data_IF_182125438344
#
_entry.id   IF_182125438344
#
_cell.length_a   1.000
_cell.length_b   1.000
_cell.length_c   1.000
_cell.angle_alpha   90.00
_cell.angle_beta   90.00
_cell.angle_gamma   90.00
#
_symmetry.space_group_name_H-M   'P 1'
#
loop_
_entity.id
_entity.type
_entity.pdbx_description
1 polymer ?
#
# COMPACT_ATOMS: atom_id res chain seq x y z
N UNK A 1 33.00 29.19 13.44
CA UNK A 1 33.69 28.58 14.64
C UNK A 1 31.96 28.06 14.72
N UNK A 2 31.58 27.04 14.68
CA UNK A 2 30.04 26.45 14.98
C UNK A 2 30.32 25.56 15.93
N UNK A 3 29.02 25.80 17.01
CA UNK A 3 29.43 24.34 18.23
C UNK A 3 29.46 23.01 18.09
N UNK A 4 30.92 22.28 18.03
CA UNK A 4 31.34 21.45 17.99
C UNK A 4 31.06 20.03 19.40
N UNK A 5 29.85 20.57 20.27
CA UNK A 5 29.18 19.78 21.27
C UNK A 5 27.89 19.51 20.81
N UNK A 6 27.77 18.21 20.87
CA UNK A 6 26.69 17.65 20.74
C UNK A 6 25.67 17.52 21.81
N UNK A 7 24.65 17.58 21.77
CA UNK A 7 23.44 17.69 23.30
C UNK A 7 23.54 16.13 23.10
N UNK A 8 23.63 15.56 24.11
CA UNK A 8 23.84 14.20 24.54
C UNK A 8 22.75 13.84 25.24
N UNK A 9 21.46 15.13 25.56
CA UNK A 9 20.62 14.66 25.81
C UNK A 9 19.34 14.00 25.31
N UNK A 10 19.54 15.43 23.92
CA UNK A 10 18.63 15.12 22.62
C UNK A 10 18.88 13.97 21.64
N UNK A 11 19.93 13.95 21.87
CA UNK A 11 20.58 12.00 21.31
C UNK A 11 19.89 11.40 21.79
N UNK A 12 19.94 10.98 23.01
CA UNK A 12 19.32 9.80 24.03
C UNK A 12 17.84 10.16 23.58
N UNK A 13 17.16 10.87 23.46
CA UNK A 13 16.14 11.21 23.60
C UNK A 13 15.10 11.03 21.85
N UNK A 14 16.41 10.89 21.12
CA UNK A 14 16.03 10.90 20.03
C UNK A 14 16.06 9.13 19.36
N UNK A 15 16.95 8.87 20.02
CA UNK A 15 17.56 7.18 19.85
C UNK A 15 15.84 6.30 20.80
N UNK A 16 15.70 6.93 22.40
CA UNK A 16 14.43 6.43 22.99
C UNK A 16 12.83 6.60 22.29
N UNK A 17 12.92 7.72 20.96
CA UNK A 17 11.83 8.47 20.11
C UNK A 17 12.01 7.31 18.96
N UNK A 18 13.39 7.06 18.86
CA UNK A 18 13.73 5.70 17.65
C UNK A 18 12.75 4.06 17.51
N UNK A 19 13.33 3.98 18.98
CA UNK A 19 12.94 2.58 19.47
C UNK A 19 11.39 2.84 19.48
N UNK A 20 10.86 3.96 20.31
CA UNK A 20 9.51 3.74 20.50
C UNK A 20 8.36 3.66 19.11
N UNK A 21 9.04 4.96 18.09
CA UNK A 21 8.49 4.46 17.12
C UNK A 21 8.59 3.33 15.93
N UNK A 22 9.30 2.69 16.24
CA UNK A 22 9.59 1.48 16.02
C UNK A 22 9.09 0.02 16.57
N UNK A 23 8.70 0.18 17.66
CA UNK A 23 7.71 -0.63 18.28
C UNK A 23 6.16 0.10 17.69
N UNK A 24 6.04 0.54 17.89
CA UNK A 24 4.52 1.67 17.52
C UNK A 24 4.11 0.96 15.88
N UNK A 25 4.88 0.99 15.22
CA UNK A 25 4.96 0.49 13.35
C UNK A 25 4.88 -1.05 13.59
N UNK A 26 5.84 -1.49 14.79
CA UNK A 26 5.34 -3.42 14.67
C UNK A 26 4.01 -3.59 15.21
N UNK A 27 3.78 -2.78 16.44
CA UNK A 27 2.34 -3.16 16.45
C UNK A 27 1.28 -2.53 15.39
N UNK A 28 1.61 -1.47 14.50
CA UNK A 28 0.32 -1.44 13.57
C UNK A 28 0.92 -2.39 12.51
N UNK A 29 1.67 -2.99 12.43
CA UNK A 29 2.34 -4.11 11.50
C UNK A 29 1.29 -5.62 12.01
N UNK A 30 1.40 -5.76 13.18
CA UNK A 30 0.69 -6.99 14.36
C UNK A 30 -0.68 -6.63 13.78
N UNK A 31 -1.36 -5.37 14.14
CA UNK A 31 -2.87 -4.98 13.88
C UNK A 31 -3.32 -5.69 12.43
N UNK A 32 -2.70 -4.80 12.03
CA UNK A 32 -2.58 -5.00 10.00
C UNK A 32 -2.70 -5.97 9.63
N UNK A 33 -2.06 -6.76 10.20
CA UNK A 33 -2.19 -8.19 10.02
C UNK A 33 -3.43 -9.08 10.35
N UNK A 34 -3.86 -8.60 11.37
CA UNK A 34 -4.98 -9.04 12.18
C UNK A 34 -6.61 -8.72 11.12
N UNK A 35 -6.05 -7.65 11.37
CA UNK A 35 -7.23 -6.47 10.32
C UNK A 35 -7.51 -7.39 8.72
N UNK A 36 -6.32 -7.38 8.30
CA UNK A 36 -6.57 -8.78 6.80
C UNK A 36 -6.88 -9.81 6.86
N UNK A 37 -6.57 -10.60 7.90
CA UNK A 37 -7.13 -12.11 8.55
C UNK A 37 -8.73 -11.97 8.25
N UNK A 38 -9.08 -10.77 9.30
CA UNK A 38 -10.46 -10.72 9.78
C UNK A 38 -11.28 -10.29 8.54
N UNK A 39 -10.64 -9.66 7.63
CA UNK A 39 -10.80 -8.67 6.06
C UNK A 39 -11.14 -9.88 5.25
N UNK A 40 -9.92 -10.79 4.88
CA UNK A 40 -10.35 -12.24 4.06
C UNK A 40 -11.42 -13.15 4.32
N UNK A 41 -11.59 -13.49 6.14
CA UNK A 41 -12.77 -14.36 6.45
C UNK A 41 -13.74 -13.49 6.01
N UNK A 42 -14.24 -12.34 6.30
CA UNK A 42 -15.41 -11.86 6.17
C UNK A 42 -16.01 -12.07 4.37
N UNK A 43 -14.62 -11.59 3.29
CA UNK A 43 -14.67 -11.92 2.30
C UNK A 43 -15.19 -12.84 1.56
N UNK A 44 -14.35 -14.45 2.49
CA UNK A 44 -15.01 -15.65 2.00
C UNK A 44 -16.45 -15.71 3.07
N UNK A 45 -16.86 -15.28 4.04
CA UNK A 45 -18.16 -15.93 4.10
C UNK A 45 -19.24 -14.83 3.13
N UNK A 46 -19.06 -13.52 2.84
CA UNK A 46 -19.96 -13.31 1.44
C UNK A 46 -20.06 -13.71 0.60
N UNK A 47 -18.98 -14.82 -0.12
CA UNK A 47 -18.88 -15.69 -1.35
C UNK A 47 -19.88 -16.77 -0.83
N UNK A 48 -19.71 -17.35 0.40
CA UNK A 48 -20.47 -18.93 0.51
C UNK A 48 -22.09 -17.86 0.29
N UNK A 49 -22.23 -16.75 1.04
CA UNK A 49 -23.56 -16.15 1.01
C UNK A 49 -24.06 -16.30 -0.49
N UNK A 50 -22.77 -15.93 -1.22
CA UNK A 50 -23.47 -15.17 -2.94
C UNK A 50 -23.48 -16.52 -3.19
N UNK A 51 -23.04 -17.14 -2.97
CA UNK A 51 -23.11 -19.09 -3.97
C UNK A 51 -24.32 -19.55 -3.34
N UNK A 52 -24.65 -19.80 -2.09
CA UNK A 52 -26.02 -20.04 -1.39
C UNK A 52 -27.02 -19.78 -1.97
N UNK A 53 -27.56 -18.27 -1.80
CA UNK A 53 -28.42 -17.47 -2.37
C UNK A 53 -28.39 -17.38 -3.91
N UNK A 54 -27.19 -17.60 -4.35
CA UNK A 54 -27.63 -18.42 -6.18
C UNK A 54 -28.09 -19.54 -6.17
N UNK A 55 -27.53 -20.71 -5.13
CA UNK A 55 -28.13 -21.82 -5.79
C UNK A 55 -29.94 -21.78 -5.33
N UNK A 56 -29.83 -21.24 -3.92
CA UNK A 56 -31.54 -20.85 -3.43
C UNK A 56 -32.27 -20.23 -4.52
N UNK A 57 -31.87 -19.42 -5.29
CA UNK A 57 -32.81 -18.65 -6.88
C UNK A 57 -32.85 -19.53 -7.86
N UNK A 58 -31.65 -20.13 -8.15
CA UNK A 58 -31.62 -21.61 -8.83
C UNK A 58 -32.54 -22.72 -8.77
N UNK A 59 -32.67 -23.15 -7.74
CA UNK A 59 -33.98 -23.91 -7.42
C UNK A 59 -35.13 -23.18 -7.50
N UNK A 60 -35.39 -22.21 -6.77
CA UNK A 60 -36.78 -21.79 -7.10
C UNK A 60 -37.33 -21.09 -8.44
N UNK A 61 -35.98 -21.29 -9.52
CA UNK A 61 -36.44 -20.63 -10.67
C UNK A 61 -36.95 -21.84 -11.46
N UNK A 62 -35.83 -22.84 -11.30
CA UNK A 62 -36.48 -24.24 -11.46
C UNK A 62 -38.31 -25.12 -11.14
N UNK A 63 -38.38 -24.95 -9.96
CA UNK A 63 -39.47 -24.84 -9.09
C UNK A 63 -40.56 -24.50 -9.91
N UNK A 64 -40.30 -23.23 -10.36
CA UNK A 64 -41.25 -22.32 -11.24
C UNK A 64 -41.87 -22.56 -12.29
N UNK A 65 -40.34 -23.44 -13.17
CA UNK A 65 -40.56 -23.67 -14.58
C UNK A 65 -41.47 -25.09 -14.44
N UNK A 66 -41.18 -25.78 -13.25
CA UNK A 66 -41.81 -27.23 -13.22
C UNK A 66 -43.40 -27.07 -13.07
N UNK A 67 -43.96 -25.99 -12.16
CA UNK A 67 -45.48 -25.75 -11.99
C UNK A 67 -45.91 -24.72 -13.02
N UNK A 68 -45.30 -24.98 -13.94
CA UNK A 68 -45.79 -23.83 -15.53
C UNK A 68 -45.86 -25.15 -16.62
N UNK A 69 -44.83 -25.96 -16.59
CA UNK A 69 -45.36 -27.23 -17.10
C UNK A 69 -46.25 -28.55 -16.75
N UNK A 70 -46.33 -27.98 -15.67
CA UNK A 70 -47.70 -29.26 -15.02
C UNK A 70 -48.83 -28.74 -15.25
N UNK A 71 -49.35 -27.45 -15.19
CA UNK A 71 -50.71 -26.44 -15.00
C UNK A 71 -50.82 -27.05 -16.92
N UNK A 72 -50.22 -26.99 -17.99
CA UNK A 72 -49.98 -27.09 -19.41
C UNK A 72 -50.81 -28.54 -19.89
N UNK A 73 -50.43 -29.60 -19.17
CA UNK A 73 -50.73 -31.01 -19.30
C UNK A 73 -51.90 -31.36 -19.35
N UNK A 74 -52.89 -30.53 -18.82
CA UNK A 74 -54.63 -30.55 -18.21
C UNK A 74 -55.57 -29.67 -18.72
N UNK A 75 -55.92 -29.62 -20.41
CA UNK A 75 -56.95 -29.48 -20.49
C UNK A 75 -56.97 -29.50 -22.31
N UNK A 76 -57.65 -30.62 -22.66
CA UNK A 76 -58.14 -30.99 -23.87
C UNK A 76 -59.48 -31.87 -23.51
N UNK A 77 -60.14 -30.57 -23.39
CA UNK A 77 -61.94 -30.52 -22.66
C UNK A 77 -62.60 -29.99 -22.90
N UNK A 78 -63.60 -29.66 -23.98
CA UNK A 78 -64.90 -28.37 -24.62
C UNK A 78 -65.34 -27.93 -23.32
N UNK A 79 -65.67 -26.83 -23.44
CA UNK A 79 -66.47 -26.00 -22.28
C UNK A 79 -67.12 -24.86 -22.79
N UNK A 80 -67.93 -24.25 -23.69
CA UNK A 80 -68.63 -22.84 -23.71
C UNK A 80 -69.00 -22.15 -22.55
N UNK A 81 -68.81 -21.22 -21.71
CA UNK A 81 -69.37 -20.36 -21.13
C UNK A 81 -69.43 -19.82 -19.76
N UNK A 82 -69.44 -18.11 -19.68
CA UNK A 82 -69.64 -17.36 -18.65
C UNK A 82 -68.96 -16.72 -17.88
N UNK A 83 -68.78 -15.42 -18.06
CA UNK A 83 -68.70 -14.64 -16.88
C UNK A 83 -68.32 -14.70 -15.12
N UNK A 84 -66.95 -13.82 -14.71
CA UNK A 84 -66.91 -13.63 -13.61
C UNK A 84 -65.30 -13.38 -13.50
N UNK A 85 -64.91 -12.38 -13.28
CA UNK A 85 -63.25 -11.84 -12.62
C UNK A 85 -63.75 -11.48 -11.82
N UNK A 86 -62.79 -12.49 -10.35
CA UNK A 86 -63.12 -12.36 -9.51
C UNK A 86 -61.84 -11.78 -8.73
N UNK A 87 -61.46 -10.99 -8.19
CA UNK A 87 -60.32 -10.44 -7.60
C UNK A 87 -59.33 -11.05 -6.34
N UNK A 88 -59.00 -12.03 -6.80
CA UNK A 88 -57.69 -13.05 -6.03
C UNK A 88 -56.69 -13.32 -6.68
N UNK A 89 -56.00 -12.81 -7.40
CA UNK A 89 -54.66 -12.83 -8.02
C UNK A 89 -53.60 -12.06 -7.51
N UNK A 90 -53.82 -10.89 -6.95
CA UNK A 90 -53.21 -9.82 -6.38
C UNK A 90 -52.05 -10.00 -4.89
N UNK A 91 -52.30 -11.65 -4.67
CA UNK A 91 -51.28 -12.00 -3.55
C UNK A 91 -50.23 -13.00 -3.63
N UNK A 92 -50.22 -13.40 -4.98
CA UNK A 92 -49.21 -14.64 -5.27
C UNK A 92 -47.67 -13.76 -5.93
N UNK A 93 -47.68 -12.28 -5.88
CA UNK A 93 -46.09 -12.01 -6.46
C UNK A 93 -45.42 -11.06 -5.86
N UNK A 94 -45.74 -10.69 -4.46
CA UNK A 94 -45.16 -9.76 -3.88
C UNK A 94 -44.30 -10.35 -2.56
N UNK A 95 -43.85 -11.87 -2.76
CA UNK A 95 -42.50 -12.43 -1.83
C UNK A 95 -41.46 -13.08 -2.87
N UNK A 96 -41.64 -13.05 -4.03
CA UNK A 96 -40.48 -13.55 -4.55
C UNK A 96 -39.51 -12.57 -5.20
N UNK A 97 -38.48 -12.57 -4.14
CA UNK A 97 -37.48 -11.50 -4.27
C UNK A 97 -36.21 -11.77 -2.60
N UNK A 98 -36.62 -11.68 -1.89
CA UNK A 98 -36.25 -11.70 -0.48
C UNK A 98 -36.01 -13.28 0.22
N UNK A 99 -35.10 -13.82 0.06
CA UNK A 99 -34.25 -15.16 0.48
C UNK A 99 -34.56 -14.41 2.06
N UNK A 100 -35.53 -15.66 2.77
CA UNK A 100 -35.55 -15.57 4.48
C UNK A 100 -34.60 -15.96 4.57
N UNK A 101 -34.16 -14.53 5.41
CA UNK A 101 -32.77 -15.08 6.00
C UNK A 101 -32.59 -15.88 7.43
N UNK A 102 -33.70 -16.00 7.76
CA UNK A 102 -33.91 -17.17 9.02
C UNK A 102 -33.89 -18.55 8.49
N UNK A 103 -33.47 -18.60 7.26
CA UNK A 103 -33.51 -20.15 6.38
C UNK A 103 -31.92 -19.72 6.58
N UNK A 104 -31.06 -18.99 6.20
CA UNK A 104 -29.37 -19.60 6.04
C UNK A 104 -28.82 -19.89 7.45
N UNK A 105 -27.74 -20.24 7.40
CA UNK A 105 -27.08 -20.25 8.68
C UNK A 105 -27.24 -19.54 9.26
N UNK A 106 -26.72 -19.33 10.45
CA UNK A 106 -26.22 -18.20 11.44
C UNK A 106 -24.81 -17.95 10.93
N UNK A 107 -24.12 -18.40 10.92
CA UNK A 107 -22.19 -17.52 9.94
C UNK A 107 -22.68 -16.81 8.93
N UNK A 108 -23.68 -17.16 7.79
CA UNK A 108 -24.10 -16.50 6.48
C UNK A 108 -25.64 -15.41 6.67
N UNK A 109 -25.60 -15.20 7.68
CA UNK A 109 -26.80 -14.22 7.88
C UNK A 109 -26.59 -12.96 7.61
N UNK A 110 -26.94 -11.66 7.15
CA UNK A 110 -26.64 -10.43 6.42
C UNK A 110 -25.97 -9.93 8.25
N UNK A 111 -26.11 -9.88 9.10
CA UNK A 111 -26.08 -9.05 10.60
C UNK A 111 -25.16 -9.98 11.18
N UNK A 112 -24.68 -10.91 11.10
CA UNK A 112 -23.61 -12.12 11.76
C UNK A 112 -22.54 -11.51 10.60
N UNK A 113 -22.59 -11.48 9.62
CA UNK A 113 -21.55 -10.83 8.45
C UNK A 113 -21.55 -9.77 8.29
N UNK A 114 -22.03 -8.35 8.98
CA UNK A 114 -21.94 -6.99 8.90
C UNK A 114 -21.14 -6.58 10.43
N UNK A 115 -21.69 -7.62 11.28
CA UNK A 115 -20.74 -7.64 12.48
C UNK A 115 -19.01 -7.64 12.32
N UNK A 116 -19.06 -8.61 11.93
CA UNK A 116 -17.62 -9.40 11.20
C UNK A 116 -16.73 -8.56 10.29
N UNK A 117 -17.20 -7.58 9.31
CA UNK A 117 -16.67 -6.45 8.68
C UNK A 117 -16.62 -5.16 10.08
N UNK A 118 -17.76 -5.04 10.56
CA UNK A 118 -17.81 -3.75 11.82
C UNK A 118 -16.40 -4.08 12.20
N UNK A 119 -16.22 -4.96 12.95
CA UNK A 119 -15.09 -5.68 13.59
C UNK A 119 -13.83 -5.49 12.66
N UNK A 120 -13.37 -5.94 11.69
CA UNK A 120 -12.13 -5.65 10.68
C UNK A 120 -12.12 -4.13 10.66
N UNK A 121 -13.02 -3.21 10.58
CA UNK A 121 -13.17 -2.28 10.05
C UNK A 121 -12.58 -1.38 11.24
N UNK A 122 -12.94 -2.02 12.29
CA UNK A 122 -12.52 -1.30 13.81
C UNK A 122 -11.14 -1.52 13.35
N UNK A 123 -10.46 -2.56 13.08
CA UNK A 123 -9.10 -2.95 13.72
C UNK A 123 -8.03 -2.21 12.30
N UNK A 124 -8.87 -2.04 11.29
CA UNK A 124 -8.33 -0.78 10.10
C UNK A 124 -8.35 0.32 10.50
N UNK A 125 -9.26 0.72 11.86
CA UNK A 125 -9.26 2.15 12.03
C UNK A 125 -8.12 2.04 12.95
N UNK A 126 -7.88 1.16 13.54
CA UNK A 126 -7.04 1.16 14.87
C UNK A 126 -5.33 1.07 14.44
N UNK A 127 -5.34 0.32 13.16
CA UNK A 127 -3.61 0.46 12.36
C UNK A 127 -3.67 1.77 11.81
N UNK A 128 -4.75 2.43 11.54
CA UNK A 128 -4.51 3.53 10.73
C UNK A 128 -4.31 4.72 11.80
N UNK A 129 -4.89 4.51 13.21
CA UNK A 129 -4.29 5.52 13.96
C UNK A 129 -2.93 5.02 14.55
N UNK A 130 -2.81 3.76 14.99
CA UNK A 130 -1.44 3.47 15.34
C UNK A 130 0.03 3.63 13.97
N UNK A 131 -0.42 3.77 12.95
CA UNK A 131 0.63 4.78 11.91
C UNK A 131 0.63 6.32 12.34
N UNK A 132 -0.31 6.58 12.65
CA UNK A 132 0.32 8.71 12.68
C UNK A 132 0.76 8.82 13.62
N UNK A 133 0.29 7.78 14.91
CA UNK A 133 1.08 7.81 15.83
C UNK A 133 2.38 7.58 16.21
N UNK A 134 2.67 6.58 14.95
CA UNK A 134 3.70 5.80 14.71
C UNK A 134 5.07 6.92 13.69
N UNK A 135 4.43 7.56 12.82
CA UNK A 135 4.69 8.57 12.14
C UNK A 135 5.06 10.05 12.87
N UNK A 136 4.14 10.72 13.69
CA UNK A 136 4.37 11.36 14.80
C UNK A 136 5.68 11.41 15.93
N UNK A 137 5.80 10.40 16.43
CA UNK A 137 7.05 9.85 17.08
C UNK A 137 8.16 9.58 16.37
N UNK A 138 8.09 8.91 14.99
CA UNK A 138 9.27 9.46 14.00
C UNK A 138 9.89 10.50 13.76
N UNK A 139 8.93 11.21 13.58
CA UNK A 139 9.27 12.83 13.03
C UNK A 139 10.21 13.39 14.12
N UNK A 140 9.29 13.20 15.64
CA UNK A 140 9.79 13.88 17.03
C UNK A 140 11.48 13.39 17.16
N UNK A 141 11.79 11.76 16.73
CA UNK A 141 12.90 11.30 16.45
C UNK A 141 13.69 11.97 15.75
N UNK A 142 13.40 12.09 14.24
CA UNK A 142 14.22 12.79 13.57
C UNK A 142 14.43 14.25 14.01
N UNK A 143 13.52 15.13 14.35
CA UNK A 143 14.11 15.79 14.64
C UNK A 143 14.81 16.33 15.97
N UNK A 144 14.68 15.39 17.22
CA UNK A 144 15.53 15.40 18.28
C UNK A 144 16.97 15.38 17.35
N UNK A 145 16.90 14.42 16.72
CA UNK A 145 18.06 14.32 16.01
C UNK A 145 19.18 15.39 15.41
N UNK A 146 18.30 16.29 14.41
CA UNK A 146 18.65 17.26 13.88
C UNK A 146 18.95 18.46 15.14
N UNK A 147 18.27 18.78 16.28
CA UNK A 147 18.68 19.34 17.31
C UNK A 147 19.56 19.31 17.77
N UNK A 148 20.23 18.22 18.44
CA UNK A 148 21.10 17.62 19.04
C UNK A 148 22.71 17.69 18.01
N UNK A 149 22.46 17.38 17.04
CA UNK A 149 23.69 17.54 16.23
C UNK A 149 23.69 19.17 15.56
N UNK A 150 22.90 20.13 16.07
CA UNK A 150 22.98 21.71 15.40
C UNK A 150 22.82 21.57 13.78
N UNK A 151 22.39 20.29 12.85
CA UNK A 151 22.17 20.47 11.32
C UNK A 151 21.37 19.60 11.04
N UNK A 152 20.57 19.31 9.47
CA UNK A 152 20.17 18.12 9.35
C UNK A 152 20.20 16.67 9.73
N UNK A 153 19.41 16.06 10.33
CA UNK A 153 19.79 15.38 10.34
C UNK A 153 19.90 13.86 9.65
N UNK A 154 20.63 13.99 8.41
CA UNK A 154 20.66 12.78 7.34
C UNK A 154 21.51 13.08 6.34
N UNK A 155 22.68 13.05 7.75
CA UNK A 155 24.13 12.91 7.29
C UNK A 155 25.37 11.48 7.63
N UNK A 156 24.13 10.35 7.27
CA UNK A 156 24.42 9.13 7.55
C UNK A 156 23.61 8.02 6.96
N UNK A 157 24.11 6.96 6.86
CA UNK A 157 22.95 6.12 6.35
C UNK A 157 21.81 5.40 7.22
N UNK A 158 21.99 5.69 8.44
CA UNK A 158 20.90 5.25 9.47
C UNK A 158 20.01 6.46 9.21
N UNK A 159 20.65 7.97 9.88
CA UNK A 159 19.72 8.79 9.20
C UNK A 159 18.83 9.32 7.92
N UNK A 160 19.71 8.49 7.12
CA UNK A 160 19.10 8.48 5.67
C UNK A 160 17.63 7.76 5.54
N UNK A 161 17.95 6.21 5.79
CA UNK A 161 16.42 5.50 6.50
C UNK A 161 15.77 5.67 7.11
N UNK A 162 15.78 6.35 8.09
CA UNK A 162 15.03 6.99 9.02
C UNK A 162 13.99 8.04 8.41
N UNK A 163 14.59 9.09 7.56
CA UNK A 163 14.08 10.34 6.75
C UNK A 163 13.05 9.39 5.62
N UNK A 164 13.96 8.79 4.33
CA UNK A 164 12.90 8.14 3.65
C UNK A 164 12.05 7.32 3.94
N UNK A 165 12.48 6.64 5.16
CA UNK A 165 10.97 5.72 5.45
C UNK A 165 9.52 6.71 6.43
N UNK A 166 10.03 7.93 6.96
CA UNK A 166 9.46 8.62 7.68
C UNK A 166 8.43 9.56 6.43
N UNK A 167 9.34 10.00 5.43
CA UNK A 167 8.44 10.83 3.97
C UNK A 167 7.48 9.46 3.51
N UNK A 168 7.94 8.56 3.61
CA UNK A 168 7.46 7.34 3.01
C UNK A 168 5.85 7.15 3.74
N UNK A 169 5.92 6.96 5.11
CA UNK A 169 4.66 6.70 6.30
C UNK A 169 3.61 7.62 6.20
N UNK A 170 4.40 8.85 6.14
CA UNK A 170 3.64 10.10 6.12
C UNK A 170 3.33 10.60 4.89
N UNK A 171 3.47 9.77 3.76
CA UNK A 171 2.94 10.34 2.37
C UNK A 171 1.56 9.10 2.18
N UNK A 172 1.88 8.09 2.37
CA UNK A 172 1.02 6.56 2.44
C UNK A 172 -0.25 7.23 3.54
N UNK A 173 0.07 7.85 4.46
CA UNK A 173 -1.39 7.64 5.83
C UNK A 173 -1.34 8.73 5.05
N UNK A 174 -1.14 9.65 4.57
CA UNK A 174 -1.82 11.24 4.24
C UNK A 174 -2.88 10.70 2.57
N UNK A 175 -2.44 9.47 1.88
CA UNK A 175 -3.23 8.97 0.60
C UNK A 175 -3.80 7.87 1.09
N UNK A 176 -3.74 7.33 2.15
CA UNK A 176 -4.65 5.98 2.60
C UNK A 176 -5.37 6.51 3.76
N UNK A 177 -6.71 7.34 3.24
CA UNK A 177 -7.71 7.79 4.26
C UNK A 177 -8.98 6.96 4.35
N UNK A 178 -9.48 6.18 2.77
CA UNK A 178 -10.64 5.50 2.36
C UNK A 178 -10.38 4.34 3.32
N UNK A 179 -11.39 3.89 4.11
CA UNK A 179 -11.14 2.63 4.66
C UNK A 179 -10.95 1.19 3.69
N UNK A 180 -11.38 1.23 2.21
CA UNK A 180 -11.25 0.59 1.34
C UNK A 180 -10.13 -0.01 1.42
N UNK A 181 -8.92 1.41 1.17
CA UNK A 181 -7.62 1.01 0.91
C UNK A 181 -6.74 1.16 1.88
N UNK A 182 -7.22 1.12 3.27
CA UNK A 182 -6.50 0.45 4.78
C UNK A 182 -5.97 -1.18 4.10
N UNK A 183 -6.67 -1.71 3.75
CA UNK A 183 -6.07 -3.08 2.83
C UNK A 183 -4.40 -3.28 2.78
N UNK A 184 -3.96 -2.20 2.34
CA UNK A 184 -2.48 -1.82 1.98
C UNK A 184 -1.41 -1.77 2.93
N UNK A 185 -2.01 -1.60 3.90
CA UNK A 185 -1.59 -1.48 5.27
C UNK A 185 0.06 -1.90 5.82
N UNK A 186 -0.75 -3.73 5.55
CA UNK A 186 0.19 -4.74 5.84
C UNK A 186 1.57 -4.84 4.90
N UNK A 187 1.38 -4.45 3.52
CA UNK A 187 2.39 -4.25 2.53
C UNK A 187 3.09 -3.27 2.57
N UNK A 188 2.79 -2.04 3.36
CA UNK A 188 3.52 -0.95 3.25
C UNK A 188 4.11 -0.82 4.04
N UNK A 189 3.97 -1.43 5.63
CA UNK A 189 4.75 -1.55 7.28
C UNK A 189 5.41 -2.24 6.92
N UNK A 190 5.19 -3.97 6.64
CA UNK A 190 6.52 -4.69 5.92
C UNK A 190 7.66 -4.23 5.57
N UNK A 191 8.35 -3.51 4.42
CA UNK A 191 9.32 -3.14 3.92
C UNK A 191 9.82 -1.56 4.50
N UNK A 192 9.12 -0.80 5.48
CA UNK A 192 9.11 0.22 6.40
C UNK A 192 10.09 -0.59 7.65
N UNK A 193 9.30 -1.40 8.38
CA UNK A 193 9.59 -1.86 9.10
C UNK A 193 11.17 -2.72 9.38
N UNK A 194 11.01 -3.42 7.96
CA UNK A 194 12.64 -4.20 7.71
C UNK A 194 13.35 -3.26 7.87
N UNK A 195 13.12 -2.12 6.77
CA UNK A 195 13.83 -0.81 6.85
C UNK A 195 14.29 -0.37 8.26
N UNK A 196 13.93 -0.10 8.82
CA UNK A 196 14.07 0.63 10.37
C UNK A 196 14.11 -0.29 11.16
N UNK A 197 14.01 -1.75 11.19
CA UNK A 197 14.57 -2.65 12.12
C UNK A 197 16.54 -2.97 11.64
N UNK A 198 17.26 -3.09 10.23
CA UNK A 198 17.78 -3.04 9.36
C UNK A 198 18.88 -1.84 10.10
N UNK A 199 17.97 -0.64 10.05
CA UNK A 199 18.71 0.60 10.34
C UNK A 199 19.31 1.15 11.83
N UNK A 200 18.57 0.27 12.86
CA UNK A 200 18.31 0.00 14.01
C UNK A 200 19.61 -0.71 14.56
N UNK A 201 19.83 -1.94 13.70
CA UNK A 201 20.94 -3.29 14.25
C UNK A 201 21.88 -3.00 13.41
N UNK A 202 22.03 -2.77 12.02
CA UNK A 202 23.18 -2.77 11.34
C UNK A 202 23.67 -1.48 10.75
N UNK A 203 23.05 -0.65 10.94
CA UNK A 203 23.57 0.73 10.54
C UNK A 203 23.60 2.24 10.88
N UNK A 204 23.44 1.86 12.63
CA UNK A 204 23.01 3.15 13.79
C UNK A 204 24.33 3.20 13.45
N UNK A 205 24.35 4.96 13.82
CA UNK A 205 25.63 5.95 13.93
C UNK A 205 25.11 6.46 14.73
N UNK A 206 26.47 7.04 15.65
CA UNK A 206 26.33 7.95 16.46
C UNK A 206 25.93 9.22 15.98
N UNK A 207 25.20 10.09 16.70
CA UNK A 207 24.91 11.64 16.00
C UNK A 207 26.64 12.17 16.30
N UNK A 208 27.11 12.66 15.02
CA UNK A 208 28.02 13.66 14.43
C UNK A 208 28.04 14.45 13.85
N UNK A 209 28.99 15.09 13.47
CA UNK A 209 28.86 16.60 12.67
C UNK A 209 28.68 15.60 11.28
N UNK A 210 28.62 16.67 10.15
CA UNK A 210 28.68 15.63 8.93
C UNK A 210 30.25 16.18 8.43
N UNK A 211 30.50 14.97 7.30
CA UNK A 211 31.73 15.28 6.75
C UNK A 211 31.98 16.32 5.80
N UNK A 212 33.03 16.93 5.41
CA UNK A 212 33.13 18.38 4.76
C UNK A 212 32.64 18.06 3.44
N UNK A 213 32.29 16.82 2.91
CA UNK A 213 32.10 17.08 1.47
C UNK A 213 30.10 17.16 1.29
N UNK A 214 29.61 16.93 3.08
CA UNK A 214 28.39 16.76 3.43
C UNK A 214 28.13 18.48 3.59
N UNK A 215 28.82 19.65 3.98
CA UNK A 215 28.77 20.70 4.63
C UNK A 215 28.14 21.62 2.66
N UNK A 216 27.06 21.16 2.64
CA UNK A 216 26.43 22.50 1.50
C UNK A 216 24.90 22.54 1.61
N UNK A 217 24.41 23.45 1.67
CA UNK A 217 23.31 23.73 1.44
C UNK A 217 22.26 23.11 0.71
N UNK A 218 22.91 22.53 -0.53
CA UNK A 218 21.91 21.85 -1.53
C UNK A 218 22.02 20.84 -0.90
N UNK A 219 22.81 19.58 0.11
CA UNK A 219 22.96 18.48 0.56
C UNK A 219 21.63 18.50 1.33
N UNK A 220 20.63 19.19 2.59
CA UNK A 220 19.31 18.81 2.52
C UNK A 220 18.93 18.88 1.52
N UNK A 221 18.61 19.77 0.68
CA UNK A 221 17.55 20.01 -0.56
C UNK A 221 17.53 18.65 -1.37
N UNK A 222 19.00 17.98 -2.04
CA UNK A 222 18.27 16.81 -2.53
C UNK A 222 18.37 15.80 -1.73
N UNK A 223 18.31 15.50 -0.83
CA UNK A 223 18.25 14.58 0.24
C UNK A 223 17.05 14.23 0.65
N UNK A 224 16.11 15.22 0.65
CA UNK A 224 14.84 15.62 1.19
C UNK A 224 13.61 15.00 -0.30
N UNK A 225 14.31 15.97 -1.34
CA UNK A 225 13.60 15.70 -2.58
C UNK A 225 13.57 14.41 -3.08
N UNK A 226 14.59 13.63 -2.81
CA UNK A 226 14.92 12.63 -3.29
C UNK A 226 13.91 11.01 -2.37
N UNK A 227 14.01 11.47 -1.06
CA UNK A 227 13.65 10.86 -0.03
C UNK A 227 11.94 10.92 -0.33
N UNK A 228 11.45 12.52 -0.37
CA UNK A 228 10.02 12.29 -0.75
C UNK A 228 9.42 11.32 -2.29
N UNK A 229 10.16 11.89 -3.00
CA UNK A 229 9.95 10.73 -4.11
C UNK A 229 10.08 9.31 -4.38
N UNK A 230 11.48 8.93 -3.55
CA UNK A 230 11.22 7.59 -3.20
C UNK A 230 10.45 6.61 -2.43
N UNK A 231 9.66 7.71 -1.12
CA UNK A 231 8.73 7.78 -0.50
C UNK A 231 7.03 7.15 -1.23
N UNK A 232 6.99 7.97 -2.08
CA UNK A 232 6.28 7.77 -3.43
C UNK A 232 5.77 6.62 -4.07
N UNK A 233 7.43 6.34 -4.50
CA UNK A 233 7.89 5.12 -5.50
C UNK A 233 7.43 3.95 -4.55
N UNK A 234 7.57 4.14 -3.27
CA UNK A 234 7.29 3.20 -2.77
C UNK A 234 5.95 2.88 -2.95
N UNK A 235 4.83 3.87 -2.50
CA UNK A 235 3.25 3.02 -2.41
C UNK A 235 2.92 3.17 -3.76
N UNK A 236 3.49 3.48 -4.72
CA UNK A 236 2.93 3.62 -6.10
C UNK A 236 3.62 1.56 -6.41
N UNK A 237 4.63 1.76 -6.77
CA UNK A 237 6.01 0.22 -6.27
C UNK A 237 4.37 -1.26 -5.76
N UNK A 238 4.24 -0.72 -4.40
CA UNK A 238 3.45 -1.60 -3.84
C UNK A 238 2.18 -2.07 -3.97
N UNK A 239 1.10 -1.08 -4.65
CA UNK A 239 0.34 -0.69 -5.35
C UNK A 239 0.09 -1.45 -7.06
N UNK A 240 1.24 -1.28 -7.58
CA UNK A 240 1.73 -1.91 -8.63
C UNK A 240 1.38 -3.92 -8.15
N UNK A 241 2.32 -4.19 -7.24
CA UNK A 241 2.76 -5.61 -6.74
C UNK A 241 1.26 -5.93 -6.39
N UNK A 242 0.83 -5.71 -5.75
CA UNK A 242 -0.95 -5.81 -5.51
C UNK A 242 -2.00 -5.41 -6.07
N UNK A 243 -1.56 -5.56 -7.19
CA UNK A 243 -2.71 -4.61 -8.72
C UNK A 243 -2.29 -6.33 -9.51
N UNK A 244 -0.90 -6.65 -9.75
CA UNK A 244 -0.85 -7.93 -10.28
C UNK A 244 -1.29 -9.38 -9.27
N UNK A 245 -0.84 -9.02 -8.71
CA UNK A 245 -1.81 -10.09 -7.60
C UNK A 245 -2.99 -10.76 -7.91
N UNK A 246 -4.05 -9.25 -7.43
CA UNK A 246 -5.28 -9.31 -8.09
C UNK A 246 -5.31 -9.38 -8.97
N UNK A 247 -4.95 -9.19 -10.04
CA UNK A 247 -5.21 -9.78 -11.47
C UNK A 247 -5.01 -11.29 -11.90
N UNK A 248 -4.14 -11.78 -11.15
CA UNK A 248 -3.73 -13.25 -11.22
C UNK A 248 -5.19 -14.14 -10.27
N UNK A 249 -5.39 -13.65 -9.67
CA UNK A 249 -6.29 -13.97 -8.39
C UNK A 249 -7.54 -12.71 -9.06
N UNK A 250 -8.57 -13.46 -10.15
CA UNK A 250 -9.88 -12.57 -10.31
C UNK A 250 -10.69 -12.40 -8.90
N UNK A 251 -11.96 -11.61 -8.77
CA UNK A 251 -12.84 -12.43 -8.02
C UNK A 251 -13.93 -13.28 -7.98
N UNK A 252 -14.04 -14.31 -6.94
CA UNK A 252 -14.62 -15.31 -7.20
C UNK A 252 -14.07 -16.49 -7.83
N UNK A 253 -12.52 -16.57 -8.42
CA UNK A 253 -11.92 -17.21 -8.88
C UNK A 253 -10.46 -17.52 -8.06
N UNK A 254 -10.86 -16.90 -6.66
CA UNK A 254 -9.23 -17.35 -5.83
C UNK A 254 -8.95 -18.65 -5.18
N UNK A 255 -7.71 -18.93 -5.54
CA UNK A 255 -7.10 -20.12 -5.10
C UNK A 255 -5.69 -20.54 -4.45
N UNK A 256 -5.68 -20.97 -3.78
CA UNK A 256 -4.26 -21.03 -2.55
C UNK A 256 -4.00 -19.93 -1.81
N UNK A 257 -2.53 -19.98 -1.78
CA UNK A 257 -2.70 -19.10 -0.88
C UNK A 257 -2.16 -17.35 -1.82
N UNK A 258 -1.99 -17.43 -2.72
CA UNK A 258 -2.43 -16.31 -3.66
C UNK A 258 -3.69 -15.62 -3.46
N UNK A 259 -4.58 -16.75 -3.54
CA UNK A 259 -6.33 -16.33 -3.44
C UNK A 259 -6.32 -16.13 -2.43
N UNK A 260 -6.11 -16.67 -0.92
CA UNK A 260 -6.07 -15.67 0.24
C UNK A 260 -5.10 -14.26 0.43
N UNK A 261 -4.19 -14.23 0.01
CA UNK A 261 -3.46 -12.66 -0.20
C UNK A 261 -4.42 -11.86 -1.24
N UNK A 262 -4.71 -12.23 -2.02
CA UNK A 262 -6.02 -11.47 -2.96
C UNK A 262 -7.07 -10.82 -2.58
N UNK A 263 -7.93 -12.08 -1.59
CA UNK A 263 -8.85 -11.62 -0.93
C UNK A 263 -9.52 -10.47 -0.81
N UNK A 264 -8.79 -10.04 0.07
CA UNK A 264 -9.21 -8.99 1.04
C UNK A 264 -8.64 -7.36 -0.23
N UNK A 265 -8.00 -7.33 -1.18
CA UNK A 265 -7.72 -6.55 -1.72
C UNK A 265 -9.31 -5.65 -2.29
N UNK A 266 -8.72 -4.40 -2.60
CA UNK A 266 -10.12 -3.78 -3.74
C UNK A 266 -9.76 -4.31 -4.80
N UNK A 267 -10.72 -4.02 -5.75
CA UNK A 267 -10.70 -3.80 -7.32
C UNK A 267 -8.87 -3.64 -7.67
N UNK A 268 -9.22 -4.55 -9.11
CA UNK A 268 -7.44 -3.85 -9.30
C UNK A 268 -7.45 -2.48 -9.86
N UNK A 269 -8.59 -1.81 -10.74
CA UNK A 269 -8.54 -0.94 -11.10
C UNK A 269 -8.25 0.35 -9.86
N UNK A 270 -8.44 -0.06 -8.96
CA UNK A 270 -8.46 1.33 -7.82
C UNK A 270 -7.03 0.89 -7.57
N UNK A 271 -6.30 -0.29 -7.44
CA UNK A 271 -4.85 -0.02 -7.09
C UNK A 271 -4.27 0.40 -8.39
N UNK A 272 -4.77 -0.25 -9.33
CA UNK A 272 -3.75 0.73 -10.56
C UNK A 272 -4.15 1.94 -10.79
N UNK A 273 -5.17 2.85 -9.91
CA UNK A 273 -5.53 4.26 -9.98
C UNK A 273 -4.48 4.72 -9.16
N UNK A 274 -3.73 3.87 -7.45
CA UNK A 274 -3.34 4.68 -7.06
C UNK A 274 -1.71 4.63 -7.51
N UNK A 275 -1.36 3.10 -7.82
CA UNK A 275 -0.06 2.87 -8.48
C UNK A 275 0.14 4.23 -9.44
N UNK A 276 -0.85 4.56 -10.11
CA UNK A 276 -0.72 5.71 -11.08
C UNK A 276 -0.59 6.86 -10.91
N UNK A 277 -1.25 7.73 -9.60
CA UNK A 277 -1.80 8.99 -9.09
C UNK A 277 -0.34 9.19 -8.48
N UNK A 278 0.27 8.34 -7.62
CA UNK A 278 1.75 8.29 -6.80
C UNK A 278 3.04 8.16 -7.75
N UNK A 279 2.51 7.34 -8.94
CA UNK A 279 3.83 7.78 -9.89
C UNK A 279 4.08 8.77 -10.62
N UNK A 280 2.62 9.77 -11.04
CA UNK A 280 2.13 11.00 -11.49
C UNK A 280 3.15 11.52 -10.67
N UNK A 281 3.46 11.70 -9.72
CA UNK A 281 4.42 13.04 -8.46
C UNK A 281 5.70 12.17 -8.11
N UNK A 282 5.68 10.80 -8.34
CA UNK A 282 7.12 10.40 -8.07
C UNK A 282 7.96 10.54 -9.32
N UNK A 283 7.82 10.58 -10.55
CA UNK A 283 8.51 11.50 -11.55
C UNK A 283 8.83 12.76 -11.06
N UNK A 284 8.27 13.67 -11.64
CA UNK A 284 9.26 14.78 -11.12
C UNK A 284 9.37 15.25 -9.72
N UNK A 285 8.70 15.09 -8.62
CA UNK A 285 10.17 15.13 -7.68
C UNK A 285 11.19 14.23 -7.45
N UNK A 286 11.17 12.61 -7.90
CA UNK A 286 12.75 12.16 -7.83
C UNK A 286 13.55 12.65 -9.03
N UNK A 287 13.03 13.27 -9.75
CA UNK A 287 13.76 13.48 -10.79
C UNK A 287 14.22 14.86 -10.20
N UNK A 288 13.29 16.04 -9.87
CA UNK A 288 14.07 17.24 -9.05
C UNK A 288 15.32 16.58 -7.98
N UNK A 289 15.02 15.84 -7.41
CA UNK A 289 16.14 14.71 -6.99
C UNK A 289 17.67 14.68 -7.48
N UNK A 290 17.03 14.06 -8.69
CA UNK A 290 18.09 13.55 -9.15
C UNK A 290 18.91 15.22 -9.68
N UNK A 291 18.26 15.87 -10.60
CA UNK A 291 19.09 17.29 -10.86
C UNK A 291 19.75 18.31 -9.83
N UNK A 292 18.75 18.27 -8.44
CA UNK A 292 19.67 18.80 -7.37
C UNK A 292 20.75 18.52 -6.44
N UNK A 293 20.74 16.51 -6.50
CA UNK A 293 22.10 15.96 -6.64
C UNK A 293 23.27 15.85 -7.61
N UNK A 294 23.32 16.43 -8.75
CA UNK A 294 23.91 16.86 -9.65
C UNK A 294 24.99 18.54 -9.63
N UNK A 295 23.14 19.17 -9.04
CA UNK A 295 24.04 20.45 -7.75
C UNK A 295 24.89 20.24 -6.88
N UNK A 296 24.75 19.31 -6.12
CA UNK A 296 24.96 19.11 -4.77
C UNK A 296 26.79 18.46 -5.16
N UNK A 297 26.49 17.56 -5.80
CA UNK A 297 27.68 16.74 -6.73
C UNK A 297 28.57 18.07 -7.04
N UNK A 298 28.43 19.02 -7.92
CA UNK A 298 28.86 20.33 -8.13
C UNK A 298 29.61 20.87 -7.13
N UNK A 299 29.07 21.39 -5.77
CA UNK A 299 29.46 21.66 -4.84
C UNK A 299 30.22 20.76 -3.53
N UNK A 300 30.21 19.75 -3.89
CA UNK A 300 31.13 18.47 -2.95
C UNK A 300 32.34 18.13 -3.75
N UNK A 301 32.30 18.16 -5.00
CA UNK A 301 33.57 17.55 -5.45
C UNK A 301 34.18 18.23 -6.98
N UNK A 302 33.71 19.65 -7.50
CA UNK A 302 33.93 20.31 -8.42
C UNK A 302 33.19 19.94 -9.72
N UNK A 303 32.38 18.57 -9.91
CA UNK A 303 31.55 18.38 -10.97
C UNK A 303 30.22 18.12 -10.89
N UNK A 304 29.31 18.48 -11.78
CA UNK A 304 27.56 17.92 -11.77
C UNK A 304 27.41 16.55 -11.70
N UNK A 305 27.74 15.87 -12.75
CA UNK A 305 27.87 14.38 -12.52
C UNK A 305 29.20 13.74 -12.79
N UNK A 306 29.10 12.64 -12.56
CA UNK A 306 30.46 11.52 -12.56
C UNK A 306 30.32 9.85 -13.04
N UNK A 307 28.82 9.51 -13.53
CA UNK A 307 28.22 8.16 -14.00
C UNK A 307 29.11 7.57 -12.93
N UNK A 308 29.33 7.61 -11.72
CA UNK A 308 28.92 6.43 -10.49
C UNK A 308 27.96 5.73 -10.72
N UNK A 309 27.98 4.22 -9.82
CA UNK A 309 26.97 3.83 -9.85
C UNK A 309 25.49 4.35 -9.38
N UNK A 310 25.65 4.94 -8.49
CA UNK A 310 24.55 5.61 -7.74
C UNK A 310 23.97 6.68 -8.48
N UNK A 311 24.65 7.19 -8.91
CA UNK A 311 24.40 8.35 -10.15
C UNK A 311 23.42 8.13 -11.77
N UNK A 312 23.87 6.77 -11.47
CA UNK A 312 23.48 6.20 -13.11
C UNK A 312 22.10 4.89 -13.28
N UNK A 313 22.50 5.01 -11.59
CA UNK A 313 20.84 3.83 -11.37
C UNK A 313 19.81 5.09 -10.89
N UNK A 314 20.17 6.24 -10.21
CA UNK A 314 18.84 6.64 -9.84
C UNK A 314 18.42 7.71 -11.26
N UNK A 315 19.11 7.97 -12.57
CA UNK A 315 19.04 8.06 -13.62
C UNK A 315 18.39 6.92 -14.48
N UNK A 316 18.35 5.40 -14.13
CA UNK A 316 18.18 4.68 -15.08
C UNK A 316 16.56 4.74 -14.41
N UNK A 317 16.32 4.90 -12.94
CA UNK A 317 15.60 4.03 -11.82
C UNK A 317 13.98 5.72 -12.61
N UNK A 318 14.88 7.03 -12.77
CA UNK A 318 13.56 7.72 -13.40
C UNK A 318 13.05 7.78 -14.18
N UNK A 319 14.33 7.12 -15.62
CA UNK A 319 14.04 7.08 -17.14
C UNK A 319 12.96 5.59 -16.95
N UNK A 320 12.51 4.60 -16.10
CA UNK A 320 12.03 4.05 -15.69
C UNK A 320 10.58 4.00 -15.41
N UNK A 321 10.53 5.16 -14.55
CA UNK A 321 9.28 5.58 -14.00
C UNK A 321 8.89 5.83 -15.43
N UNK A 322 9.05 7.09 -16.02
CA UNK A 322 8.73 8.07 -17.10
C UNK A 322 8.25 6.77 -18.12
N UNK A 323 9.14 5.53 -18.48
CA UNK A 323 8.70 4.50 -19.41
C UNK A 323 7.68 4.18 -18.76
N UNK A 324 7.08 3.70 -17.55
CA UNK A 324 6.35 3.36 -16.78
C UNK A 324 4.82 4.49 -17.17
N UNK A 325 4.84 5.60 -17.18
CA UNK A 325 3.68 6.57 -17.32
C UNK A 325 3.36 6.64 -18.49
N UNK A 326 4.35 6.59 -19.77
CA UNK A 326 4.26 6.45 -21.28
C UNK A 326 3.65 5.44 -21.13
N UNK A 327 4.33 4.34 -21.09
CA UNK A 327 3.60 2.83 -21.52
C UNK A 327 2.10 2.45 -21.07
N UNK A 328 1.41 3.66 -19.61
CA UNK A 328 0.04 3.58 -19.66
C UNK A 328 -0.80 4.67 -20.25
N UNK A 329 -0.10 5.53 -20.78
CA UNK A 329 -0.35 6.35 -21.72
C UNK A 329 -0.95 5.95 -23.35
N UNK A 330 0.03 4.76 -23.44
CA UNK A 330 0.30 3.96 -24.64
C UNK A 330 -1.33 3.37 -24.77
N UNK A 331 -1.65 2.85 -25.73
CA UNK A 331 -2.80 1.76 -26.22
C UNK A 331 -1.81 0.59 -26.37
N UNK A 332 -2.71 -0.48 -25.62
CA UNK A 332 -1.96 -1.76 -25.48
C UNK A 332 -0.53 -2.38 -24.46
N UNK A 333 -0.66 -1.61 -24.33
CA UNK A 333 0.51 -1.34 -22.72
C UNK A 333 -0.32 -0.74 -21.49
N UNK A 334 -1.32 -0.56 -21.32
CA UNK A 334 -1.87 -0.37 -20.01
C UNK A 334 -2.67 -1.89 -19.54
N UNK A 335 -2.94 -2.17 -18.47
CA UNK A 335 -2.67 -3.20 -17.62
C UNK A 335 -1.51 -3.64 -17.48
N UNK A 336 -0.94 -5.15 -17.21
CA UNK A 336 -0.59 -5.88 -16.46
C UNK A 336 1.18 -5.27 -17.03
N UNK A 337 1.41 -5.23 -17.96
CA UNK A 337 2.53 -4.78 -18.93
C UNK A 337 3.26 -3.21 -18.25
N UNK A 338 2.13 -2.44 -18.15
CA UNK A 338 2.88 -1.17 -17.22
C UNK A 338 2.97 -1.55 -16.14
N UNK A 339 1.71 -2.07 -15.05
CA UNK A 339 2.25 -2.97 -14.20
C UNK A 339 3.90 -3.28 -13.71
N UNK A 340 4.58 -4.10 -14.37
CA UNK A 340 5.28 -4.93 -14.29
C UNK A 340 6.51 -3.49 -14.45
N UNK A 341 6.23 -2.88 -15.30
CA UNK A 341 7.50 -1.65 -15.42
C UNK A 341 7.61 -0.86 -14.18
N UNK A 342 6.79 -0.27 -13.50
CA UNK A 342 6.73 0.13 -12.67
C UNK A 342 6.95 -0.64 -10.78
N UNK A 343 7.08 -2.17 -10.97
CA UNK A 343 7.39 -2.85 -10.26
C UNK A 343 9.11 -3.10 -10.72
N UNK A 344 9.32 -2.90 -11.70
CA UNK A 344 10.75 -2.79 -11.99
C UNK A 344 11.49 -1.46 -11.79
N UNK A 345 11.02 -0.43 -11.83
CA UNK A 345 11.19 0.84 -11.08
C UNK A 345 11.42 1.11 -9.60
N UNK A 346 10.52 0.50 -9.15
CA UNK A 346 10.48 0.39 -7.39
C UNK A 346 11.64 -0.52 -7.10
N UNK A 347 11.99 -1.81 -7.74
CA UNK A 347 12.97 -2.83 -7.52
C UNK A 347 14.55 -2.01 -7.87
N UNK A 348 14.63 -1.37 -8.76
CA UNK A 348 15.80 -0.57 -9.33
C UNK A 348 16.08 0.60 -7.89
N UNK A 349 14.87 1.17 -7.54
CA UNK A 349 15.03 2.10 -6.77
C UNK A 349 15.70 1.53 -5.12
N UNK A 350 14.68 0.37 -5.04
CA UNK A 350 15.34 -0.23 -3.89
C UNK A 350 16.37 -0.84 -4.25
N UNK A 351 17.28 -1.30 -5.27
CA UNK A 351 18.21 -1.90 -5.30
C UNK A 351 19.71 -0.58 -5.35
N UNK A 352 18.99 0.85 -5.88
CA UNK A 352 19.42 1.74 -5.46
C UNK A 352 20.21 2.38 -4.30
N UNK A 353 18.92 2.24 -3.01
CA UNK A 353 19.03 2.36 -1.96
C UNK A 353 19.66 1.31 -1.14
N UNK A 354 20.07 0.13 -1.40
CA UNK A 354 20.49 -1.07 -0.52
C UNK A 354 22.41 -1.12 -1.28
N UNK A 355 22.11 -1.81 -2.45
CA UNK A 355 23.31 -2.35 -3.10
C UNK A 355 23.97 -1.23 -3.23
N UNK A 356 24.13 -0.17 -3.90
CA UNK A 356 24.76 0.87 -4.01
C UNK A 356 25.55 1.39 -2.96
N UNK A 357 24.39 1.51 -1.75
CA UNK A 357 25.03 1.86 -0.47
C UNK A 357 25.96 0.68 0.25
N UNK A 358 25.81 -0.43 0.14
CA UNK A 358 26.82 -1.56 1.13
C UNK A 358 27.40 -2.25 0.35
N UNK A 359 27.81 -2.33 -1.25
CA UNK A 359 28.48 -3.35 -1.09
C UNK A 359 29.25 -2.42 -2.69
N UNK A 360 29.54 -1.17 -2.97
CA UNK A 360 29.97 -0.47 -4.42
C UNK A 360 30.76 0.35 -3.02
N UNK A 361 32.24 0.72 -3.38
CA UNK A 361 32.78 1.48 -2.56
C UNK A 361 33.15 2.88 -3.73
N UNK A 362 32.62 3.79 -3.52
CA UNK A 362 32.25 5.14 -3.92
C UNK A 362 31.90 6.00 -3.57
N UNK A 363 32.28 7.59 -4.13
CA UNK A 363 31.73 8.75 -3.18
C UNK A 363 30.84 8.93 -2.39
N UNK A 364 30.05 8.31 -2.57
CA UNK A 364 28.17 8.18 -1.70
C UNK A 364 28.17 6.84 -0.51
N UNK A 365 29.72 5.91 -0.16
CA UNK A 365 29.49 4.80 0.59
C UNK A 365 29.86 5.64 2.18
N UNK A 366 28.59 6.15 2.46
CA UNK A 366 28.00 6.72 3.71
C UNK A 366 28.15 5.40 4.47
N UNK A 367 28.47 4.55 4.45
CA UNK A 367 28.14 3.37 5.91
C UNK A 367 29.16 2.96 6.20
N UNK A 368 30.02 3.90 6.45
CA UNK A 368 30.86 3.96 8.00
C UNK A 368 31.18 2.67 7.93
N UNK A 369 31.51 1.82 7.01
CA UNK A 369 31.95 0.27 7.22
C UNK A 369 33.31 0.48 6.63
N UNK A 370 34.65 1.55 7.26
CA UNK A 370 36.08 0.85 7.22
C UNK A 370 36.33 0.70 8.72
#
# INVERSE_FOLDING_TARGET
>A
MGNTNIDQNLAGFSDSAFIAAVTIYLLALAVSLLYYSQAHLASEKRRERAKVLSEVKANAAQREKVTVGAGAGSDAGSGVGGRGVSDDDARGVSAAGAVDESSLPETLRADAILKRVNRADKLGGVTQALVWLAVAVHAVQVILRGLAAGRFPWGNLFEYVTVVTLFAMVISAAVIQRKSMRVMWPWLLTPVVALLFYAGTNLYAETAPVVPSLQSGWFPIHVSTVSIGGGIGLLSGMASIMYLVRRAQPKGKEKGILGAIASPLPDAAKLDALAYRTAVWALPIFGLGVVFGAIWADAAWGRFWGWDPKETVSLITWMIYAVYLHARATPGWRGNKAAWINVIAFATMVFNLFFINMVVSGLHSYAGLN
#
